data_IF_180519959413
#
_entry.id   IF_180519959413
#
_cell.length_a   1.000
_cell.length_b   1.000
_cell.length_c   1.000
_cell.angle_alpha   90.00
_cell.angle_beta   90.00
_cell.angle_gamma   90.00
#
_symmetry.space_group_name_H-M   'P 1'
#
loop_
_entity.id
_entity.type
_entity.pdbx_description
1 polymer ?
#
# COMPACT_ATOMS: atom_id res chain seq x y z
N UNK A 1 -14.39 16.01 -3.99
CA UNK A 1 -15.13 14.61 -3.58
C UNK A 1 -15.59 13.97 -4.21
N UNK A 2 -15.18 12.84 -4.42
CA UNK A 2 -15.78 11.52 -4.97
C UNK A 2 -16.10 10.38 -3.72
N UNK A 3 -17.46 10.15 -4.69
CA UNK A 3 -18.13 9.36 -3.66
C UNK A 3 -17.76 7.71 -4.64
N UNK A 4 -17.06 6.31 -4.26
CA UNK A 4 -16.87 5.13 -4.44
C UNK A 4 -18.08 4.48 -4.47
N UNK A 5 -18.12 2.98 -5.07
CA UNK A 5 -18.99 1.93 -4.75
C UNK A 5 -18.48 1.23 -3.90
N UNK A 6 -19.41 0.34 -3.34
CA UNK A 6 -19.34 -0.40 -2.18
C UNK A 6 -18.72 -1.76 -2.40
N UNK A 7 -18.98 -3.29 -1.89
CA UNK A 7 -18.89 -4.28 -1.76
C UNK A 7 -19.21 -5.04 -3.03
N UNK A 8 -18.23 -4.72 -4.07
CA UNK A 8 -18.64 -6.03 -5.22
C UNK A 8 -18.74 -7.90 -4.84
N UNK A 9 -17.97 -8.39 -3.97
CA UNK A 9 -17.74 -9.88 -3.10
C UNK A 9 -19.46 -10.22 -2.57
N UNK A 10 -19.61 -9.37 -1.90
CA UNK A 10 -21.53 -9.40 -0.79
C UNK A 10 -22.15 -9.54 -2.31
N UNK A 11 -22.27 -8.30 -3.06
CA UNK A 11 -22.86 -8.27 -4.70
C UNK A 11 -23.11 -9.58 -5.38
N UNK A 12 -22.06 -10.11 -5.31
CA UNK A 12 -21.93 -11.07 -6.31
C UNK A 12 -22.10 -12.51 -5.24
N UNK A 13 -21.84 -12.77 -4.23
CA UNK A 13 -22.55 -13.82 -3.26
C UNK A 13 -24.32 -13.93 -3.50
N UNK A 14 -24.45 -12.07 -3.93
CA UNK A 14 -26.35 -12.51 -4.07
C UNK A 14 -26.85 -12.67 -5.09
N UNK A 15 -25.54 -12.47 -6.00
CA UNK A 15 -26.05 -13.06 -7.61
C UNK A 15 -25.87 -13.93 -8.02
N UNK A 16 -25.44 -15.46 -6.79
CA UNK A 16 -25.55 -16.62 -7.08
C UNK A 16 -24.12 -16.93 -7.01
N UNK A 17 -23.05 -16.63 -6.72
CA UNK A 17 -21.58 -16.67 -6.50
C UNK A 17 -21.40 -18.42 -5.65
N UNK A 18 -21.16 -19.04 -6.25
CA UNK A 18 -20.42 -20.48 -5.41
C UNK A 18 -19.69 -20.42 -4.78
N UNK A 19 -19.46 -21.07 -3.67
CA UNK A 19 -18.27 -20.93 -2.77
C UNK A 19 -17.58 -22.08 -3.92
N UNK A 20 -15.96 -21.41 -3.29
CA UNK A 20 -14.70 -21.60 -3.92
C UNK A 20 -14.55 -21.64 -5.78
N UNK A 21 -15.70 -21.05 -6.18
CA UNK A 21 -15.55 -20.15 -7.80
C UNK A 21 -14.76 -18.86 -7.85
N UNK A 22 -13.93 -18.74 -8.68
CA UNK A 22 -13.23 -17.52 -8.65
C UNK A 22 -14.06 -16.29 -9.32
N UNK A 23 -14.51 -15.19 -8.26
CA UNK A 23 -15.36 -14.03 -8.37
C UNK A 23 -15.19 -13.00 -9.78
N UNK A 24 -13.53 -13.34 -9.90
CA UNK A 24 -13.22 -12.35 -11.26
C UNK A 24 -13.56 -13.17 -12.37
N UNK A 25 -13.49 -14.24 -12.86
CA UNK A 25 -13.83 -15.09 -13.95
C UNK A 25 -15.14 -14.48 -14.15
N UNK A 26 -16.33 -13.81 -14.11
CA UNK A 26 -17.82 -13.41 -14.12
C UNK A 26 -17.27 -12.16 -14.69
N UNK A 27 -16.30 -11.62 -14.45
CA UNK A 27 -15.53 -10.46 -16.16
C UNK A 27 -16.26 -11.39 -17.48
N UNK A 28 -15.81 -12.37 -17.56
CA UNK A 28 -15.53 -13.29 -18.85
C UNK A 28 -16.92 -14.34 -19.10
N UNK A 29 -17.40 -14.62 -17.92
CA UNK A 29 -18.58 -15.83 -18.02
C UNK A 29 -19.82 -15.39 -17.53
N UNK A 30 -20.03 -14.24 -16.90
CA UNK A 30 -21.18 -13.57 -16.47
C UNK A 30 -21.42 -12.06 -16.56
N UNK A 31 -20.29 -11.43 -18.18
CA UNK A 31 -20.05 -10.00 -17.80
C UNK A 31 -21.35 -9.09 -17.10
N UNK A 32 -22.72 -9.58 -17.56
CA UNK A 32 -23.98 -9.21 -17.04
C UNK A 32 -24.68 -8.89 -15.89
N UNK A 33 -23.69 -9.93 -14.93
CA UNK A 33 -24.18 -9.71 -13.46
C UNK A 33 -23.35 -9.00 -13.11
N UNK A 34 -21.79 -8.55 -13.76
CA UNK A 34 -20.84 -7.73 -13.18
C UNK A 34 -21.83 -6.33 -13.67
N UNK A 35 -21.77 -6.05 -14.51
CA UNK A 35 -22.12 -5.00 -15.07
C UNK A 35 -23.60 -4.59 -14.33
N UNK A 36 -24.97 -5.47 -14.04
CA UNK A 36 -25.94 -4.74 -13.64
C UNK A 36 -25.00 -3.95 -11.94
N UNK A 37 -24.54 -5.08 -11.52
CA UNK A 37 -23.23 -4.24 -10.28
C UNK A 37 -23.54 -2.86 -10.09
N UNK A 38 -22.37 -2.88 -11.29
CA UNK A 38 -21.97 -1.37 -11.52
C UNK A 38 -23.00 -0.50 -11.63
N UNK A 39 -23.88 -0.73 -12.29
CA UNK A 39 -25.28 -0.33 -12.71
C UNK A 39 -25.88 0.36 -11.43
N UNK A 40 -26.50 -0.41 -10.70
CA UNK A 40 -26.54 -0.26 -8.99
C UNK A 40 -26.26 0.65 -8.24
N UNK A 41 -24.62 0.57 -8.12
CA UNK A 41 -23.95 1.40 -7.58
C UNK A 41 -23.51 2.96 -8.20
N UNK A 42 -23.81 2.79 -9.37
CA UNK A 42 -23.90 4.43 -9.93
C UNK A 42 -25.52 5.06 -10.05
N UNK A 43 -26.86 4.20 -9.95
CA UNK A 43 -27.96 4.70 -9.45
C UNK A 43 -28.01 5.51 -8.37
N UNK A 44 -27.21 4.74 -7.54
CA UNK A 44 -27.47 5.27 -5.96
C UNK A 44 -26.22 5.87 -5.67
N UNK A 45 -25.44 6.63 -6.69
CA UNK A 45 -24.85 8.29 -6.71
C UNK A 45 -23.16 7.79 -6.75
N UNK A 46 -22.83 6.50 -6.54
CA UNK A 46 -21.59 6.62 -7.12
C UNK A 46 -20.68 7.37 -8.34
N UNK A 47 -19.43 7.87 -8.42
CA UNK A 47 -18.61 8.64 -8.88
C UNK A 47 -17.46 8.07 -9.72
N UNK A 48 -17.48 7.24 -8.60
CA UNK A 48 -15.92 6.15 -9.13
C UNK A 48 -16.80 4.41 -9.15
N UNK A 49 -16.77 3.71 -10.03
CA UNK A 49 -16.80 2.34 -9.53
C UNK A 49 -15.77 1.50 -9.71
N UNK A 50 -15.84 0.50 -8.79
CA UNK A 50 -14.29 -0.38 -9.08
C UNK A 50 -14.41 -1.52 -9.64
N UNK A 51 -13.30 -2.01 -10.53
CA UNK A 51 -13.47 -3.09 -11.06
C UNK A 51 -13.36 -4.59 -10.26
N UNK A 52 -13.89 -5.75 -10.97
CA UNK A 52 -14.18 -6.90 -10.44
C UNK A 52 -12.78 -7.62 -10.42
N UNK A 53 -11.97 -7.06 -10.29
CA UNK A 53 -10.40 -8.00 -10.05
C UNK A 53 -9.49 -8.20 -9.08
N UNK A 54 -9.95 -7.83 -7.37
CA UNK A 54 -9.24 -7.50 -6.58
C UNK A 54 -8.05 -8.71 -6.19
N UNK A 55 -9.08 -9.97 -6.79
CA UNK A 55 -7.95 -10.89 -6.80
C UNK A 55 -7.10 -11.16 -8.43
N UNK A 56 -7.12 -10.69 -8.96
CA UNK A 56 -6.97 -10.89 -10.52
C UNK A 56 -5.35 -10.63 -10.80
N UNK A 57 -4.61 -10.73 -10.06
CA UNK A 57 -3.64 -11.23 -10.00
C UNK A 57 -2.88 -12.34 -10.48
N UNK A 58 -1.59 -12.72 -10.88
CA UNK A 58 -0.98 -13.63 -11.23
C UNK A 58 -0.91 -15.58 -10.21
N UNK A 59 -0.36 -14.92 -8.96
CA UNK A 59 -0.16 -15.37 -7.85
C UNK A 59 -1.67 -15.63 -7.17
N UNK A 60 -2.35 -15.12 -7.48
CA UNK A 60 -4.16 -15.07 -6.75
C UNK A 60 -4.99 -16.13 -7.69
N UNK A 61 -4.89 -16.01 -9.06
CA UNK A 61 -5.07 -16.36 -9.82
C UNK A 61 -4.46 -18.64 -10.08
N UNK A 62 -3.54 -18.41 -9.41
CA UNK A 62 -3.22 -19.76 -9.56
C UNK A 62 -3.89 -20.43 -8.50
N UNK A 63 -4.08 -20.07 -7.67
CA UNK A 63 -5.66 -20.56 -6.09
C UNK A 63 -6.71 -21.35 -7.49
N UNK A 64 -6.94 -20.78 -8.67
CA UNK A 64 -7.83 -21.32 -9.31
C UNK A 64 -7.38 -22.06 -10.71
N UNK A 65 -6.25 -21.97 -10.84
CA UNK A 65 -5.73 -22.34 -12.32
C UNK A 65 -5.81 -21.33 -13.09
N UNK A 66 -5.88 -20.41 -12.74
CA UNK A 66 -6.21 -19.58 -14.05
C UNK A 66 -5.16 -18.00 -14.20
N UNK A 67 -3.84 -18.50 -13.65
CA UNK A 67 -2.69 -17.82 -13.43
C UNK A 67 -2.42 -16.95 -15.14
N UNK A 68 -2.30 -17.95 -16.16
CA UNK A 68 -2.25 -17.14 -17.26
C UNK A 68 -3.36 -16.46 -18.08
N UNK A 69 -4.65 -16.39 -17.30
CA UNK A 69 -6.17 -15.30 -17.74
C UNK A 69 -5.52 -13.87 -17.04
N UNK A 70 -4.21 -13.84 -16.42
CA UNK A 70 -4.85 -12.10 -15.66
C UNK A 70 -4.99 -10.64 -16.53
N UNK A 71 -3.95 -11.18 -17.87
CA UNK A 71 -4.56 -9.99 -18.86
C UNK A 71 -5.83 -9.99 -19.13
N UNK A 72 -6.78 -11.39 -19.78
CA UNK A 72 -7.82 -11.31 -20.03
C UNK A 72 -8.73 -11.03 -19.25
N UNK A 73 -8.69 -11.40 -18.07
CA UNK A 73 -9.62 -10.90 -16.73
C UNK A 73 -9.61 -9.81 -16.25
N UNK A 74 -8.53 -8.79 -16.28
CA UNK A 74 -8.63 -7.46 -16.30
C UNK A 74 -8.81 -6.37 -17.41
N UNK A 75 -8.36 -6.73 -18.45
CA UNK A 75 -9.39 -6.15 -19.63
C UNK A 75 -10.92 -6.34 -19.57
N UNK A 76 -11.47 -7.68 -19.86
CA UNK A 76 -12.91 -7.69 -19.54
C UNK A 76 -13.31 -7.20 -18.28
N UNK A 77 -13.07 -7.01 -16.82
CA UNK A 77 -13.58 -5.83 -16.33
C UNK A 77 -13.56 -4.53 -16.32
N UNK A 78 -12.92 -4.22 -17.19
CA UNK A 78 -12.52 -2.35 -17.47
C UNK A 78 -13.36 -2.16 -17.92
N UNK A 79 -13.88 -3.36 -19.48
CA UNK A 79 -14.77 -2.95 -20.21
C UNK A 79 -16.34 -2.88 -19.93
N UNK A 80 -16.89 -3.95 -19.09
CA UNK A 80 -17.75 -4.14 -18.42
C UNK A 80 -18.16 -2.82 -17.32
N UNK A 81 -17.25 -2.33 -16.67
CA UNK A 81 -17.15 -1.41 -16.26
C UNK A 81 -17.84 0.16 -16.74
N UNK A 82 -17.10 0.04 -18.02
CA UNK A 82 -17.27 1.27 -19.08
C UNK A 82 -18.14 0.56 -19.36
N UNK A 83 -19.55 -0.23 -20.08
CA UNK A 83 -20.23 -0.34 -20.25
C UNK A 83 -21.32 0.30 -19.45
N UNK A 84 -21.68 -0.12 -17.98
CA UNK A 84 -22.08 0.66 -17.24
C UNK A 84 -22.01 2.02 -17.23
N UNK A 85 -20.87 2.95 -16.89
CA UNK A 85 -20.97 3.79 -16.89
C UNK A 85 -21.34 4.56 -18.41
N UNK A 86 -20.99 4.15 -19.44
CA UNK A 86 -21.54 4.19 -20.36
C UNK A 86 -23.49 4.72 -20.51
N UNK A 87 -24.14 3.63 -20.21
CA UNK A 87 -25.45 3.48 -19.90
C UNK A 87 -26.13 4.31 -18.96
N UNK A 88 -25.23 4.41 -17.73
CA UNK A 88 -26.27 5.07 -16.50
C UNK A 88 -25.43 6.34 -15.96
N UNK A 89 -24.28 6.57 -15.98
CA UNK A 89 -23.59 7.81 -15.80
C UNK A 89 -22.40 8.07 -16.57
N UNK A 90 -22.33 8.36 -17.95
CA UNK A 90 -21.11 8.90 -18.87
C UNK A 90 -20.25 9.95 -17.53
N UNK A 91 -20.39 10.78 -16.72
CA UNK A 91 -19.33 11.56 -16.01
C UNK A 91 -18.58 10.19 -14.51
N UNK A 92 -18.91 9.39 -14.58
CA UNK A 92 -18.31 8.47 -13.87
C UNK A 92 -17.29 8.04 -13.94
N UNK A 93 -15.89 7.45 -13.46
CA UNK A 93 -14.57 7.24 -13.48
C UNK A 93 -14.48 5.57 -12.79
N UNK A 94 -13.17 4.87 -13.69
CA UNK A 94 -12.71 3.16 -13.62
C UNK A 94 -12.06 3.34 -12.50
N UNK A 95 -12.14 3.04 -11.58
CA UNK A 95 -10.80 2.26 -10.69
C UNK A 95 -10.57 0.53 -10.93
N UNK A 96 -9.29 0.24 -11.58
CA UNK A 96 -8.62 -1.03 -11.68
C UNK A 96 -8.17 -1.30 -10.11
N UNK A 97 -9.18 -2.31 -9.60
CA UNK A 97 -8.88 -3.17 -8.09
C UNK A 97 -7.91 -4.00 -8.11
N UNK A 98 -6.86 -3.98 -7.04
CA UNK A 98 -5.58 -4.65 -6.90
C UNK A 98 -5.76 -4.92 -5.35
N UNK A 99 -6.26 -6.21 -5.07
CA UNK A 99 -6.14 -6.80 -3.67
C UNK A 99 -4.96 -7.41 -3.66
N UNK A 100 -4.55 -7.86 -2.48
CA UNK A 100 -3.34 -8.40 -1.67
C UNK A 100 -3.12 -9.88 -2.44
N UNK A 101 -1.87 -10.15 -2.35
CA UNK A 101 -1.56 -11.90 -3.39
C UNK A 101 -1.68 -12.61 -2.62
N UNK A 102 -2.16 -12.50 -0.87
CA UNK A 102 -2.35 -13.59 0.08
C UNK A 102 -0.84 -14.55 0.04
N UNK A 103 -0.13 -13.82 -0.07
CA UNK A 103 1.34 -14.10 0.20
C UNK A 103 2.55 -13.54 0.83
N UNK A 104 3.39 -13.92 1.71
CA UNK A 104 4.13 -12.72 2.86
C UNK A 104 5.47 -12.29 2.15
N UNK A 105 6.02 -11.68 2.14
CA UNK A 105 7.34 -11.37 1.69
C UNK A 105 8.70 -11.60 2.62
N UNK A 106 10.19 -11.60 1.86
CA UNK A 106 11.09 -12.35 3.12
C UNK A 106 11.07 -11.14 3.90
N UNK A 107 11.65 -11.06 5.09
CA UNK A 107 11.74 -12.63 5.62
C UNK A 107 10.51 -13.01 6.73
N UNK A 108 9.21 -12.37 6.63
CA UNK A 108 8.33 -12.85 7.24
C UNK A 108 7.73 -14.30 6.47
N UNK A 109 7.82 -14.29 4.70
CA UNK A 109 7.15 -14.84 4.11
C UNK A 109 8.43 -15.59 3.24
N UNK A 110 7.95 -16.09 2.04
CA UNK A 110 9.28 -16.95 1.21
C UNK A 110 9.18 -15.80 0.05
N UNK A 111 8.44 -15.36 -0.54
CA UNK A 111 8.65 -14.57 -1.58
C UNK A 111 9.20 -13.42 -1.54
N UNK A 112 10.20 -13.04 -2.55
CA UNK A 112 11.15 -11.97 -2.92
C UNK A 112 10.24 -11.05 -3.03
N UNK A 113 10.63 -9.71 -3.18
CA UNK A 113 10.33 -8.50 -3.60
C UNK A 113 10.16 -8.37 -5.26
N UNK A 114 11.05 -9.11 -5.92
CA UNK A 114 10.55 -9.21 -7.40
C UNK A 114 9.61 -9.97 -7.99
N UNK A 115 9.56 -11.16 -7.28
CA UNK A 115 7.94 -11.97 -7.43
C UNK A 115 6.53 -11.24 -7.03
N UNK A 116 6.66 -9.93 -6.08
CA UNK A 116 5.39 -9.45 -5.83
C UNK A 116 4.98 -8.57 -6.47
N UNK A 117 5.93 -8.05 -6.83
CA UNK A 117 6.50 -7.33 -7.91
C UNK A 117 6.08 -7.40 -9.28
N UNK A 118 6.25 -8.31 -10.08
CA UNK A 118 5.69 -8.76 -11.16
C UNK A 118 4.84 -8.95 -11.58
N UNK A 119 3.93 -9.70 -10.38
CA UNK A 119 2.07 -10.35 -10.73
C UNK A 119 1.80 -8.93 -10.33
N UNK A 120 2.13 -8.08 -9.50
CA UNK A 120 1.61 -6.62 -9.53
C UNK A 120 1.76 -5.48 -10.97
N UNK A 121 2.51 -5.90 -11.22
CA UNK A 121 3.40 -5.32 -12.63
C UNK A 121 2.10 -5.63 -14.26
N UNK A 122 2.22 -6.96 -14.13
CA UNK A 122 1.35 -7.78 -15.23
C UNK A 122 -0.12 -7.06 -15.04
N UNK A 123 -0.79 -7.66 -13.96
CA UNK A 123 -2.05 -6.89 -13.64
C UNK A 123 -2.36 -5.53 -13.65
N UNK A 124 -1.07 -4.81 -12.98
CA UNK A 124 -1.63 -3.14 -13.66
C UNK A 124 -1.11 -3.02 -15.07
N UNK A 125 -0.90 -3.43 -16.09
CA UNK A 125 -0.13 -3.24 -17.20
C UNK A 125 -1.68 -3.31 -17.74
N UNK A 126 -2.37 -4.83 -17.52
CA UNK A 126 -3.53 -5.22 -17.98
C UNK A 126 -4.78 -3.78 -17.50
N UNK A 127 -4.58 -3.40 -16.56
CA UNK A 127 -5.86 -2.36 -15.87
C UNK A 127 -5.84 -1.44 -17.07
N UNK A 128 -4.39 -0.96 -17.15
CA UNK A 128 -4.07 0.52 -17.76
C UNK A 128 -4.51 0.37 -19.45
N UNK A 129 -4.09 -0.88 -19.62
CA UNK A 129 -4.49 -1.24 -21.41
C UNK A 129 -5.95 -1.43 -21.23
N UNK A 130 -6.66 -1.29 -20.39
CA UNK A 130 -8.48 -1.69 -20.65
C UNK A 130 -8.72 0.10 -20.48
N UNK A 131 -7.97 0.57 -19.76
CA UNK A 131 -7.82 2.15 -19.57
C UNK A 131 -8.99 2.67 -18.80
N UNK A 132 -8.18 2.19 -17.26
CA UNK A 132 -9.08 2.67 -16.28
C UNK A 132 -8.25 4.30 -15.52
N UNK A 133 -9.42 4.98 -15.14
CA UNK A 133 -9.11 6.52 -14.52
C UNK A 133 -7.66 6.27 -12.97
N UNK A 134 -8.34 5.28 -12.78
CA UNK A 134 -7.58 5.16 -11.10
C UNK A 134 -7.08 3.14 -11.41
N UNK A 135 -5.54 3.61 -10.48
CA UNK A 135 -5.33 2.18 -10.20
C UNK A 135 -5.68 1.79 -8.27
N UNK A 136 -6.49 1.48 -7.73
CA UNK A 136 -6.97 1.45 -6.35
C UNK A 136 -5.71 -0.16 -5.83
N UNK A 137 -4.69 -0.08 -4.79
CA UNK A 137 -4.20 -0.92 -4.42
C UNK A 137 -4.59 -0.81 -3.05
N UNK A 138 -5.63 -1.98 -2.65
CA UNK A 138 -6.68 -1.75 -1.69
C UNK A 138 -6.47 -3.14 -0.66
N UNK A 139 -6.52 -2.96 0.50
CA UNK A 139 -6.57 -3.95 1.88
C UNK A 139 -5.12 -4.62 1.71
N UNK A 140 -4.35 -4.13 1.43
CA UNK A 140 -3.00 -4.01 2.29
C UNK A 140 -2.70 -4.07 3.76
N UNK A 141 -1.99 -5.08 4.08
CA UNK A 141 -1.78 -5.56 5.45
C UNK A 141 0.04 -5.64 5.66
N UNK A 142 0.57 -5.22 4.65
CA UNK A 142 1.81 -5.49 4.93
C UNK A 142 2.34 -4.57 4.01
N UNK A 143 3.41 -3.27 4.45
CA UNK A 143 3.98 -2.30 4.29
C UNK A 143 5.16 -2.63 2.90
N UNK A 144 5.72 -3.81 2.73
CA UNK A 144 6.56 -3.98 1.80
C UNK A 144 5.70 -4.67 0.82
N UNK A 145 4.34 -5.35 0.46
CA UNK A 145 3.91 -5.55 -0.19
C UNK A 145 3.10 -4.73 -1.19
N UNK A 146 2.75 -3.06 -0.36
CA UNK A 146 1.89 -2.10 -0.65
C UNK A 146 3.48 -1.45 -1.42
N UNK A 147 4.92 -1.37 -1.05
CA UNK A 147 5.20 -1.08 -2.05
C UNK A 147 6.43 -1.45 -2.91
N UNK A 148 5.90 -2.97 -2.98
CA UNK A 148 6.15 -3.75 -4.80
C UNK A 148 4.84 -3.24 -5.45
N UNK A 149 3.78 -3.47 -4.96
CA UNK A 149 2.44 -2.72 -5.60
C UNK A 149 2.26 -1.74 -6.28
N UNK A 150 2.82 -0.42 -5.66
CA UNK A 150 3.15 0.83 -5.79
C UNK A 150 4.08 0.99 -7.02
N UNK A 151 5.25 0.42 -6.57
CA UNK A 151 6.13 0.45 -7.42
C UNK A 151 5.97 0.03 -8.95
N UNK A 152 5.05 -1.25 -9.33
CA UNK A 152 4.65 -1.83 -10.48
C UNK A 152 3.84 -0.60 -11.25
N UNK A 153 2.94 -0.75 -10.21
CA UNK A 153 1.93 0.60 -10.63
C UNK A 153 2.27 1.71 -11.13
N UNK A 154 3.05 2.33 -10.83
CA UNK A 154 3.89 3.31 -11.12
C UNK A 154 4.77 3.22 -12.75
N UNK A 155 5.35 2.18 -12.43
CA UNK A 155 6.58 1.70 -13.68
C UNK A 155 5.09 1.12 -14.68
N UNK A 156 4.03 0.75 -14.57
CA UNK A 156 3.39 0.02 -15.55
C UNK A 156 2.47 1.48 -16.11
N UNK A 157 2.06 2.65 -15.05
CA UNK A 157 1.80 3.84 -15.65
C UNK A 157 3.06 4.60 -16.70
N UNK A 158 4.09 4.79 -16.54
CA UNK A 158 5.27 5.27 -17.37
C UNK A 158 5.60 4.40 -18.51
N UNK A 159 5.77 3.26 -18.05
CA UNK A 159 5.46 1.95 -19.99
C UNK A 159 4.61 2.54 -20.58
N UNK A 160 3.15 3.11 -20.36
CA UNK A 160 2.15 3.13 -20.92
C UNK A 160 2.29 4.55 -21.38
N UNK A 161 3.17 6.04 -21.12
CA UNK A 161 3.34 6.79 -21.59
C UNK A 161 2.32 7.88 -20.72
N UNK A 162 1.92 7.39 -19.57
CA UNK A 162 0.79 8.08 -18.73
C UNK A 162 1.28 8.86 -17.80
N UNK A 163 0.43 9.34 -17.34
CA UNK A 163 1.21 10.38 -15.71
C UNK A 163 0.09 10.30 -14.89
N UNK A 164 -0.30 10.92 -13.74
CA UNK A 164 -0.76 11.19 -12.67
C UNK A 164 -2.09 11.94 -13.13
N UNK A 165 -2.14 12.77 -14.66
CA UNK A 165 -3.23 12.89 -14.87
C UNK A 165 -4.23 12.21 -15.72
N UNK A 166 -3.33 11.15 -16.34
CA UNK A 166 -4.35 10.18 -17.09
C UNK A 166 -5.14 9.03 -16.48
N UNK A 167 -3.71 8.29 -15.01
CA UNK A 167 -4.10 7.57 -14.03
C UNK A 167 -3.57 7.95 -12.40
N UNK A 168 -4.46 7.88 -11.75
CA UNK A 168 -3.96 8.16 -10.34
C UNK A 168 -3.47 6.67 -9.77
N UNK A 169 -2.82 6.57 -8.55
CA UNK A 169 -2.57 5.76 -8.17
C UNK A 169 -3.28 5.62 -6.57
N UNK A 170 -3.92 4.83 -5.68
CA UNK A 170 -4.63 5.28 -4.77
C UNK A 170 -4.00 3.96 -4.07
N UNK A 171 -3.10 4.20 -3.16
CA UNK A 171 -3.15 3.36 -2.03
C UNK A 171 -3.53 2.94 -0.62
N UNK A 172 -4.32 1.80 -0.48
CA UNK A 172 -5.06 1.75 1.05
C UNK A 172 -4.49 0.64 1.66
N UNK A 173 -4.29 0.52 2.87
CA UNK A 173 -3.81 0.04 3.78
C UNK A 173 -4.74 -0.40 4.57
N UNK A 174 -4.80 -2.13 5.35
CA UNK A 174 -6.46 -2.36 5.91
C UNK A 174 -5.11 -2.35 7.65
N UNK A 175 -5.53 -1.82 8.71
CA UNK A 175 -5.66 -2.06 9.58
C UNK A 175 -6.72 -2.50 11.20
N UNK A 176 -6.05 -3.89 11.64
CA UNK A 176 -6.34 -3.55 12.70
C UNK A 176 -6.86 -2.53 14.22
N UNK A 177 -7.88 -3.26 15.20
CA UNK A 177 -8.59 -2.75 16.10
C UNK A 177 -7.38 -1.61 16.96
N UNK A 178 -6.35 -2.41 16.94
CA UNK A 178 -5.05 -1.41 17.71
C UNK A 178 -4.04 0.12 16.56
N UNK A 179 -5.32 -0.09 15.26
CA UNK A 179 -4.46 0.80 14.76
C UNK A 179 -2.98 1.00 13.69
N UNK A 180 -3.03 -0.67 13.51
CA UNK A 180 -1.69 -1.33 13.14
C UNK A 180 -2.24 -2.22 12.09
N UNK A 181 -0.60 -2.53 11.16
CA UNK A 181 -1.30 -3.25 10.12
C UNK A 181 -0.99 -4.92 10.67
N UNK A 182 -0.96 -5.65 9.97
CA UNK A 182 -0.80 -6.93 10.40
C UNK A 182 0.83 -7.17 10.68
N UNK A 183 1.85 -5.65 9.94
CA UNK A 183 2.93 -6.58 10.23
C UNK A 183 3.43 -5.10 11.36
N UNK A 184 2.76 -4.53 11.75
CA UNK A 184 3.06 -3.62 13.06
C UNK A 184 3.40 -1.89 12.30
N UNK A 185 2.82 -1.94 11.30
CA UNK A 185 3.03 -0.40 10.59
C UNK A 185 1.53 0.21 10.93
N UNK A 186 1.91 1.84 11.77
CA UNK A 186 1.01 2.44 11.99
C UNK A 186 0.58 3.34 10.86
N UNK A 187 -0.58 4.12 10.83
CA UNK A 187 -0.96 5.14 9.78
C UNK A 187 -0.10 5.96 9.25
N UNK A 188 0.79 6.62 10.06
CA UNK A 188 1.45 7.84 10.00
C UNK A 188 2.45 7.27 8.96
N UNK A 189 3.32 6.35 9.70
CA UNK A 189 4.57 5.33 8.68
C UNK A 189 4.38 5.14 7.56
N UNK A 190 3.25 4.31 7.25
CA UNK A 190 2.60 3.65 6.19
C UNK A 190 2.82 5.20 5.09
N UNK A 191 1.75 5.79 5.32
CA UNK A 191 1.67 7.04 4.11
C UNK A 191 2.90 8.23 4.24
N UNK A 192 3.98 7.71 5.40
CA UNK A 192 4.93 8.78 4.88
C UNK A 192 6.13 7.70 4.24
N UNK A 193 5.80 6.40 3.87
CA UNK A 193 6.91 5.36 3.29
C UNK A 193 6.11 6.13 1.61
N UNK A 194 4.72 5.49 1.69
CA UNK A 194 4.25 5.56 0.13
C UNK A 194 3.75 6.58 -0.51
N UNK A 195 3.91 7.93 0.43
CA UNK A 195 4.01 9.39 -0.42
C UNK A 195 5.16 8.88 -0.97
N UNK A 196 6.48 9.25 0.01
CA UNK A 196 7.61 9.26 -0.86
C UNK A 196 8.00 8.44 -1.71
N UNK A 197 7.38 7.52 -1.89
CA UNK A 197 7.42 6.51 -3.41
C UNK A 197 6.64 7.60 -4.52
N UNK A 198 6.12 8.29 -4.26
CA UNK A 198 5.06 8.71 -5.42
C UNK A 198 3.41 8.13 -5.54
N UNK A 199 2.77 7.43 -4.17
CA UNK A 199 1.35 7.48 -4.19
C UNK A 199 0.80 9.10 -4.36
N UNK A 200 -0.56 8.67 -5.31
CA UNK A 200 -1.32 10.10 -5.73
C UNK A 200 -2.06 10.30 -4.68
N UNK A 201 -2.94 8.97 -3.92
CA UNK A 201 -3.61 9.44 -3.36
C UNK A 201 -3.46 8.41 -2.37
N UNK A 202 -3.70 8.41 -0.54
CA UNK A 202 -3.36 7.18 0.46
C UNK A 202 -4.78 7.29 1.31
N UNK A 203 -4.85 6.04 1.73
CA UNK A 203 -6.05 5.86 2.48
C UNK A 203 -6.23 4.55 3.56
N UNK A 204 -7.18 4.34 3.48
CA UNK A 204 -8.20 2.99 4.65
C UNK A 204 -8.88 2.44 3.73
N UNK A 205 -8.94 1.27 3.61
CA UNK A 205 -10.05 0.01 3.36
C UNK A 205 -10.56 -1.35 4.41
N UNK A 206 -11.81 -1.52 4.70
CA UNK A 206 -11.84 -2.34 4.98
C UNK A 206 -11.60 -2.98 6.34
N UNK A 207 -11.46 -4.06 7.38
CA UNK A 207 -11.54 -4.56 8.37
C UNK A 207 -12.03 -3.65 9.54
N UNK A 208 -12.34 -2.82 9.81
CA UNK A 208 -13.03 -1.27 10.05
C UNK A 208 -14.10 -0.86 10.22
N UNK A 209 -14.92 -0.49 11.00
CA UNK A 209 -16.56 0.22 10.33
C UNK A 209 -15.80 1.94 10.92
N UNK A 210 -16.98 2.65 10.37
CA UNK A 210 -16.71 4.27 10.15
C UNK A 210 -16.01 4.79 11.88
N UNK A 211 -16.49 4.59 13.10
CA UNK A 211 -16.03 5.13 14.08
C UNK A 211 -14.45 4.53 14.62
N UNK A 212 -13.92 3.50 14.26
CA UNK A 212 -13.01 3.19 14.30
C UNK A 212 -11.68 3.90 13.52
N UNK A 213 -12.27 3.57 11.96
CA UNK A 213 -11.57 4.11 11.07
C UNK A 213 -11.23 6.02 11.38
N UNK A 214 -12.17 6.45 11.92
CA UNK A 214 -11.99 8.06 12.47
C UNK A 214 -10.81 8.63 12.71
N UNK A 215 -9.96 7.89 13.80
CA UNK A 215 -9.08 8.74 14.39
C UNK A 215 -7.92 7.96 13.23
N UNK A 216 -8.02 7.07 12.72
CA UNK A 216 -6.90 6.16 11.69
C UNK A 216 -6.62 7.21 10.57
N UNK A 217 -7.88 8.23 10.12
CA UNK A 217 -7.70 9.49 9.29
C UNK A 217 -6.81 10.56 9.52
N UNK A 218 -7.33 10.77 10.84
CA UNK A 218 -7.13 12.35 11.22
C UNK A 218 -5.56 11.66 11.76
N UNK A 219 -4.98 10.79 11.93
CA UNK A 219 -3.51 10.23 12.03
C UNK A 219 -2.67 10.43 10.89
N UNK A 220 -3.34 9.55 9.02
CA UNK A 220 -2.77 10.08 7.94
C UNK A 220 -3.05 11.32 7.82
N UNK A 221 -3.86 12.41 8.35
CA UNK A 221 -4.37 13.92 7.61
C UNK A 221 -2.93 14.76 8.77
N UNK A 222 -2.75 14.40 9.72
CA UNK A 222 -1.95 14.98 10.42
C UNK A 222 -0.16 14.84 9.67
N UNK A 223 0.62 13.79 8.40
CA UNK A 223 1.97 13.73 8.04
C UNK A 223 1.38 14.22 6.51
N UNK A 224 0.54 14.19 6.10
CA UNK A 224 0.38 13.99 4.16
C UNK A 224 -0.59 15.39 4.01
N UNK A 225 0.35 16.32 2.69
CA UNK A 225 -0.80 17.16 2.42
C UNK A 225 -1.48 16.28 0.80
N UNK A 226 -1.67 14.96 0.56
CA UNK A 226 -2.09 14.09 -0.30
C UNK A 226 -3.65 13.90 -0.16
N UNK A 227 -4.69 13.88 -0.79
CA UNK A 227 -6.08 13.29 -0.72
C UNK A 227 -5.64 12.19 -0.10
N UNK A 228 -7.10 12.17 0.74
CA UNK A 228 -7.48 10.73 1.21
C UNK A 228 -8.21 10.12 0.90
N UNK A 229 -8.35 8.56 0.89
CA UNK A 229 -9.55 7.69 0.36
C UNK A 229 -9.94 6.81 1.78
N UNK A 230 -11.05 6.90 1.66
CA UNK A 230 -11.68 5.87 3.15
C UNK A 230 -13.00 5.05 2.44
N UNK A 231 -12.70 3.95 2.65
CA UNK A 231 -13.76 2.79 2.43
C UNK A 231 -14.25 1.82 3.05
N UNK A 232 -14.72 2.27 4.80
CA UNK A 232 -15.01 1.64 5.36
C UNK A 232 -15.89 -0.11 5.23
N UNK A 233 -15.84 -0.48 5.97
CA UNK A 233 -17.21 -2.00 6.41
C UNK A 233 -18.01 -1.13 6.92
N UNK A 234 -19.55 -1.84 6.43
CA UNK A 234 -20.74 -1.93 6.95
C UNK A 234 -20.57 -2.06 8.62
N UNK A 235 -19.66 -1.34 9.40
CA UNK A 235 -19.91 -1.67 11.06
C UNK A 235 -18.77 -2.86 10.79
N UNK A 236 -18.19 -2.94 12.60
CA UNK A 236 -17.41 -4.26 12.89
C UNK A 236 -18.34 -5.94 12.41
N UNK A 237 -17.64 -6.76 11.80
CA UNK A 237 -17.65 -8.18 11.00
C UNK A 237 -18.29 -8.75 13.02
N UNK A 238 -19.71 -9.45 12.31
CA UNK A 238 -19.80 -10.50 13.39
C UNK A 238 -19.99 -12.14 13.22
N UNK A 239 -19.72 -12.91 13.79
CA UNK A 239 -19.75 -13.63 13.27
C UNK A 239 -21.11 -14.30 13.82
N UNK A 240 -22.32 -14.42 12.90
CA UNK A 240 -23.94 -15.39 13.64
C UNK A 240 -24.37 -16.15 12.87
N UNK A 241 -24.62 -17.53 13.57
CA UNK A 241 -24.56 -18.81 12.59
C UNK A 241 -24.14 -18.57 11.95
N UNK A 242 -22.63 -19.21 12.10
CA UNK A 242 -21.55 -19.20 11.23
C UNK A 242 -21.59 -18.34 9.79
N UNK A 243 -22.12 -17.27 9.98
CA UNK A 243 -22.21 -16.07 8.76
C UNK A 243 -21.56 -14.88 9.14
N UNK A 244 -20.67 -14.47 8.41
CA UNK A 244 -20.17 -12.80 8.78
C UNK A 244 -21.29 -11.85 8.32
N UNK A 245 -21.75 -11.41 9.29
CA UNK A 245 -23.10 -9.97 9.05
C UNK A 245 -22.04 -8.68 9.47
N UNK A 246 -22.57 -7.21 8.94
CA UNK A 246 -22.38 -6.67 8.66
C UNK A 246 -23.02 -5.60 9.23
N UNK A 247 -22.98 -5.08 10.84
CA UNK A 247 -24.77 -4.89 11.80
C UNK A 247 -24.90 -3.54 11.56
N UNK A 248 -24.21 -2.62 10.63
CA UNK A 248 -24.59 -1.21 10.40
C UNK A 248 -25.67 -1.06 9.37
N UNK A 249 -26.63 -0.55 9.57
CA UNK A 249 -27.39 0.08 8.62
C UNK A 249 -27.44 1.32 7.80
N UNK A 250 -28.06 1.12 6.17
CA UNK A 250 -27.99 2.36 5.81
C UNK A 250 -27.96 3.79 5.87
N UNK A 251 -28.76 3.58 6.79
CA UNK A 251 -29.43 4.78 7.38
C UNK A 251 -28.41 5.59 8.46
N UNK A 252 -27.94 4.42 9.33
CA UNK A 252 -26.56 4.57 10.13
C UNK A 252 -25.48 5.39 10.23
N UNK A 253 -25.25 4.39 9.02
CA UNK A 253 -23.71 4.45 7.64
C UNK A 253 -23.61 5.72 7.36
N UNK A 254 -24.23 6.75 6.57
CA UNK A 254 -24.18 8.22 5.78
C UNK A 254 -24.32 9.08 6.76
N UNK A 255 -24.42 9.36 8.13
CA UNK A 255 -24.16 10.15 9.29
C UNK A 255 -22.82 10.00 9.80
N UNK A 256 -22.50 8.20 9.93
CA UNK A 256 -21.28 8.11 10.22
C UNK A 256 -20.15 8.82 9.25
N UNK A 257 -20.00 8.58 8.14
CA UNK A 257 -19.35 9.16 7.01
C UNK A 257 -18.61 10.12 7.23
N UNK A 258 -19.33 11.27 7.50
CA UNK A 258 -19.12 12.55 8.04
C UNK A 258 -18.02 12.95 8.55
N UNK A 259 -17.88 12.44 9.45
CA UNK A 259 -16.73 12.39 10.88
C UNK A 259 -15.46 12.09 10.22
N UNK A 260 -15.32 11.09 9.11
CA UNK A 260 -14.14 10.56 7.98
C UNK A 260 -13.85 11.71 7.33
N UNK A 261 -15.16 12.55 6.60
CA UNK A 261 -15.01 13.07 6.15
C UNK A 261 -14.32 14.84 6.10
N UNK A 262 -14.80 15.15 7.66
CA UNK A 262 -14.36 16.39 8.61
C UNK A 262 -13.07 15.87 8.78
N UNK A 263 -12.60 14.63 8.87
CA UNK A 263 -11.07 13.88 10.00
C UNK A 263 -10.44 14.53 8.02
N UNK A 264 -11.07 14.53 7.05
CA UNK A 264 -9.77 14.92 5.71
C UNK A 264 -9.79 14.02 4.83
N UNK A 265 -10.88 13.00 4.53
CA UNK A 265 -10.77 12.39 3.43
C UNK A 265 -11.93 13.37 2.40
N UNK A 266 -11.47 12.51 1.09
CA UNK A 266 -11.82 13.60 -0.39
C UNK A 266 -12.61 12.29 -0.92
N UNK A 267 -12.57 10.86 -0.96
CA UNK A 267 -12.39 9.68 -1.68
C UNK A 267 -13.20 8.69 -0.72
N UNK A 268 -14.42 8.82 -0.77
CA UNK A 268 -15.13 7.91 0.22
C UNK A 268 -16.17 6.57 -0.60
N UNK A 269 -16.08 5.54 0.23
CA UNK A 269 -16.94 4.75 -0.35
C UNK A 269 -17.27 3.48 1.17
N UNK A 270 -17.71 2.46 0.31
CA UNK A 270 -17.78 1.62 1.13
C UNK A 270 -16.97 0.54 1.21
N UNK A 271 -16.64 -0.92 1.89
CA UNK A 271 -16.17 -1.98 1.79
C UNK A 271 -16.93 -3.12 2.13
N UNK A 272 -16.72 -3.80 2.85
CA UNK A 272 -17.56 -5.14 3.10
C UNK A 272 -18.53 -4.74 3.93
N UNK A 273 -19.88 -5.74 3.28
CA UNK A 273 -21.39 -5.35 3.79
C UNK A 273 -22.36 -4.52 3.13
N UNK A 274 -21.37 -3.52 2.54
CA UNK A 274 -21.86 -1.99 2.06
C UNK A 274 -22.85 -2.01 1.29
N UNK A 275 -23.89 -2.09 0.66
CA UNK A 275 -25.12 -2.56 -0.64
C UNK A 275 -25.16 -0.99 -1.13
N UNK A 276 -25.64 -0.70 -2.40
CA UNK A 276 -26.16 0.44 -3.35
C UNK A 276 -26.92 1.04 -2.08
N UNK A 277 -27.42 0.55 -0.91
CA UNK A 277 -28.55 1.47 0.00
C UNK A 277 -27.59 2.39 0.38
N UNK A 278 -26.69 1.78 1.13
CA UNK A 278 -25.80 2.23 1.89
C UNK A 278 -24.73 4.00 1.30
N UNK A 279 -24.41 3.45 -0.52
CA UNK A 279 -23.53 4.31 -1.14
C UNK A 279 -24.94 5.45 -1.19
N UNK A 280 -25.47 5.22 -1.55
CA UNK A 280 -26.96 6.34 -1.49
C UNK A 280 -26.88 6.94 -0.19
N UNK A 281 -26.81 6.43 1.07
CA UNK A 281 -27.14 7.13 2.79
C UNK A 281 -25.59 8.13 3.00
N UNK A 282 -24.51 7.35 1.82
CA UNK A 282 -23.64 8.12 2.15
C UNK A 282 -23.59 9.21 1.04
N UNK A 283 -23.94 9.14 0.25
CA UNK A 283 -24.03 9.98 -1.53
C UNK A 283 -24.82 11.59 -0.77
N UNK A 284 -26.20 10.97 -0.23
CA UNK A 284 -26.67 11.89 0.39
C UNK A 284 -26.57 12.84 1.72
N UNK A 285 -25.90 12.14 2.31
CA UNK A 285 -25.18 12.86 3.73
C UNK A 285 -24.17 13.97 3.38
N UNK A 286 -22.92 13.06 2.67
CA UNK A 286 -22.15 14.19 1.85
C UNK A 286 -22.20 15.15 0.85
N UNK A 287 -23.52 15.22 0.14
CA UNK A 287 -23.77 16.59 -0.79
C UNK A 287 -24.32 17.25 -0.18
N UNK A 288 -25.16 17.04 1.19
CA UNK A 288 -25.66 18.42 2.08
C UNK A 288 -24.57 18.68 3.37
N UNK A 289 -23.31 18.19 3.25
CA UNK A 289 -22.55 18.81 4.20
C UNK A 289 -21.53 19.10 3.37
N UNK A 290 -20.69 20.73 4.44
CA UNK A 290 -19.23 21.05 4.04
C UNK A 290 -18.54 20.52 4.82
N UNK A 291 -17.36 20.44 4.54
CA UNK A 291 -16.45 19.36 5.06
C UNK A 291 -15.63 20.25 5.93
N UNK A 292 -14.91 20.49 6.66
CA UNK A 292 -13.61 20.86 7.41
C UNK A 292 -12.68 20.97 6.23
N UNK A 293 -12.27 22.36 6.56
CA UNK A 293 -10.63 22.73 6.03
C UNK A 293 -9.88 21.70 6.62
N UNK A 294 -9.23 21.19 5.71
CA UNK A 294 -7.95 20.54 6.48
C UNK A 294 -6.66 21.14 6.68
N UNK A 295 -5.94 21.35 7.94
CA UNK A 295 -4.78 22.18 7.86
C UNK A 295 -3.61 21.72 6.68
N UNK A 296 -2.92 22.79 6.27
CA UNK A 296 -1.77 22.19 5.59
C UNK A 296 -0.60 21.74 5.81
N UNK A 297 0.24 20.85 5.80
CA UNK A 297 1.14 20.46 6.68
C UNK A 297 2.49 20.94 5.80
N UNK A 298 3.29 21.60 6.55
CA UNK A 298 4.61 21.98 6.13
C UNK A 298 5.58 20.83 5.97
N UNK A 299 6.13 20.73 4.74
CA UNK A 299 6.90 19.77 4.23
C UNK A 299 8.17 18.83 5.42
N UNK A 300 8.26 17.66 5.95
CA UNK A 300 9.58 17.89 6.88
C UNK A 300 10.03 16.70 6.24
N UNK A 301 11.23 16.93 6.80
CA UNK A 301 12.43 15.51 6.77
C UNK A 301 12.55 14.39 7.21
N UNK A 302 11.89 13.22 7.05
CA UNK A 302 11.42 11.95 7.91
C UNK A 302 11.42 10.57 7.30
N UNK A 303 12.62 10.02 8.32
CA UNK A 303 12.84 8.26 7.95
C UNK A 303 11.82 7.94 8.85
N UNK A 304 11.90 6.21 7.81
CA UNK A 304 10.87 5.80 9.06
C UNK A 304 11.88 4.06 9.30
N UNK A 305 11.34 3.42 10.04
CA UNK A 305 11.44 2.25 10.10
C UNK A 305 10.52 1.61 9.57
N UNK A 306 9.95 0.27 9.61
CA UNK A 306 8.37 -0.26 9.67
C UNK A 306 7.31 0.42 10.34
N UNK A 307 7.69 0.83 11.83
CA UNK A 307 6.90 0.57 12.96
C UNK A 307 7.16 2.21 13.62
N UNK A 308 8.05 2.55 13.09
CA UNK A 308 8.78 3.98 13.88
C UNK A 308 9.15 5.27 12.92
N UNK A 309 8.68 6.52 13.13
CA UNK A 309 8.63 7.49 12.61
C UNK A 309 10.01 8.41 13.11
N UNK A 310 10.95 9.23 12.24
CA UNK A 310 11.89 9.68 12.90
C UNK A 310 11.85 11.22 12.02
N UNK A 311 11.37 12.17 12.42
CA UNK A 311 11.49 13.83 11.95
C UNK A 311 13.34 14.24 12.14
N UNK A 312 14.12 14.66 11.10
CA UNK A 312 15.05 15.01 10.78
C UNK A 312 14.75 16.46 11.12
N UNK A 313 15.36 17.86 11.73
CA UNK A 313 15.20 19.18 11.00
C UNK A 313 15.78 20.43 12.20
N UNK A 314 16.03 21.37 11.87
CA UNK A 314 16.95 21.90 13.07
C UNK A 314 15.65 22.60 14.06
N UNK A 315 14.79 22.02 13.67
CA UNK A 315 13.89 22.14 15.55
C UNK A 315 13.60 21.23 16.37
N UNK A 316 14.13 19.98 16.06
CA UNK A 316 14.17 18.73 16.81
C UNK A 316 15.53 18.81 17.69
N UNK A 317 15.39 18.08 18.28
CA UNK A 317 16.95 17.40 19.18
C UNK A 317 17.97 17.09 18.66
N UNK A 318 19.60 17.19 18.31
CA UNK A 318 20.45 16.31 17.31
C UNK A 318 19.92 14.70 18.08
N UNK A 319 20.05 14.40 16.81
CA UNK A 319 19.90 12.86 16.85
C UNK A 319 21.06 11.83 16.72
N UNK A 320 21.21 11.03 16.92
CA UNK A 320 22.44 9.75 17.73
C UNK A 320 22.42 8.73 16.49
N UNK A 321 23.55 8.74 15.82
CA UNK A 321 23.97 7.56 14.29
C UNK A 321 24.75 6.86 15.17
N UNK A 322 24.14 5.75 15.03
CA UNK A 322 25.23 4.44 15.57
C UNK A 322 26.06 3.64 14.44
N UNK A 323 26.87 3.70 14.65
CA UNK A 323 27.75 3.51 13.21
C UNK A 323 28.55 2.28 13.68
N UNK A 324 28.60 1.58 14.65
CA UNK A 324 29.39 0.38 15.14
C UNK A 324 28.93 -0.93 14.07
N UNK A 325 27.95 -1.08 13.51
CA UNK A 325 27.97 -1.80 11.89
C UNK A 325 28.48 -1.52 10.76
N UNK A 326 29.83 -1.76 10.89
CA UNK A 326 30.79 -1.26 10.32
C UNK A 326 32.29 -2.79 10.13
N UNK A 327 32.54 -3.34 9.02
CA UNK A 327 33.64 -3.72 9.53
C UNK A 327 34.79 -3.27 9.01
N UNK A 328 34.95 -1.78 8.68
CA UNK A 328 36.04 -1.54 8.02
C UNK A 328 36.92 -1.23 9.69
N UNK A 329 38.31 -1.73 9.78
CA UNK A 329 39.04 -1.60 10.72
C UNK A 329 38.84 -2.80 12.02
N UNK A 330 37.61 -3.79 12.06
CA UNK A 330 37.08 -4.31 12.71
C UNK A 330 36.92 -6.05 12.16
N UNK A 331 38.30 -6.17 12.43
CA UNK A 331 38.76 -7.57 11.99
C UNK A 331 37.77 -8.73 12.77
N UNK A 332 37.40 -8.79 13.59
CA UNK A 332 36.62 -10.01 14.20
C UNK A 332 34.92 -9.70 13.41
N UNK A 333 34.56 -8.77 13.14
CA UNK A 333 33.57 -8.59 12.57
C UNK A 333 33.29 -9.09 11.05
N UNK A 334 34.74 -8.48 10.35
CA UNK A 334 34.38 -8.95 9.04
C UNK A 334 34.59 -10.38 9.00
N UNK A 335 35.39 -10.95 9.32
CA UNK A 335 35.78 -12.71 9.88
C UNK A 335 34.42 -13.43 9.94
N UNK A 336 33.56 -12.68 10.61
CA UNK A 336 32.27 -13.32 10.82
C UNK A 336 31.57 -13.22 10.14
N UNK A 337 31.04 -12.21 9.45
CA UNK A 337 30.71 -11.34 8.03
C UNK A 337 31.09 -12.70 6.94
N UNK A 338 32.42 -13.32 6.60
CA UNK A 338 32.98 -14.08 5.87
C UNK A 338 32.60 -15.25 5.83
N UNK A 339 32.56 -15.91 7.06
CA UNK A 339 31.94 -16.72 7.97
C UNK A 339 30.67 -17.28 7.75
N UNK A 340 29.90 -15.83 6.92
CA UNK A 340 28.05 -16.25 6.98
C UNK A 340 27.81 -15.51 8.26
N UNK A 341 28.24 -15.22 9.48
CA UNK A 341 27.80 -15.42 10.89
C UNK A 341 27.00 -13.75 10.98
N UNK A 342 25.75 -13.35 11.31
CA UNK A 342 25.45 -11.57 11.98
C UNK A 342 25.58 -11.92 13.26
N UNK A 343 25.95 -12.98 14.25
CA UNK A 343 25.71 -12.37 15.58
C UNK A 343 25.86 -11.51 16.35
N UNK A 344 27.91 -10.72 15.26
CA UNK A 344 27.40 -9.59 16.04
C UNK A 344 27.07 -8.43 15.33
N UNK A 345 26.86 -8.69 14.13
CA UNK A 345 25.43 -7.29 13.67
C UNK A 345 24.67 -6.84 14.35
N UNK A 346 23.79 -8.25 14.46
CA UNK A 346 23.10 -8.26 15.45
C UNK A 346 22.95 -7.19 17.09
N UNK A 347 24.07 -8.08 18.00
CA UNK A 347 24.03 -7.85 18.78
C UNK A 347 24.97 -6.05 18.91
N UNK A 348 25.89 -5.61 17.79
CA UNK A 348 25.91 -4.15 17.85
C UNK A 348 24.70 -3.63 17.51
N UNK A 349 23.77 -3.62 16.73
CA UNK A 349 22.78 -3.20 16.88
C UNK A 349 21.97 -2.88 18.41
N UNK A 350 21.94 -3.91 18.86
CA UNK A 350 21.12 -3.90 20.17
C UNK A 350 21.68 -2.91 21.05
N UNK A 351 23.36 -3.29 21.40
CA UNK A 351 23.81 -2.36 22.43
C UNK A 351 23.85 -1.01 21.96
N UNK A 352 23.94 -0.48 20.59
CA UNK A 352 23.58 0.73 20.39
C UNK A 352 22.50 1.41 20.42
N UNK A 353 21.09 0.74 20.24
CA UNK A 353 19.94 1.00 20.57
C UNK A 353 19.61 1.14 22.08
N UNK A 354 20.20 0.05 23.05
CA UNK A 354 20.15 0.31 24.45
C UNK A 354 20.91 1.77 24.71
N UNK A 355 22.05 2.22 23.96
CA UNK A 355 23.21 3.19 24.11
C UNK A 355 22.39 4.20 23.74
N UNK A 356 21.04 4.64 22.78
CA UNK A 356 20.33 5.52 22.50
C UNK A 356 20.89 5.91 21.34
N UNK A 357 20.90 5.13 20.55
CA UNK A 357 21.21 5.49 18.73
C UNK A 357 19.82 5.61 18.69
N UNK A 358 19.41 6.72 17.92
CA UNK A 358 18.09 7.33 16.75
C UNK A 358 18.08 6.58 15.71
N UNK A 359 19.52 6.46 15.48
CA UNK A 359 19.35 5.76 13.87
C UNK A 359 20.94 5.15 13.70
N UNK A 360 20.87 3.77 12.74
CA UNK A 360 21.73 2.82 13.10
C UNK A 360 22.52 2.86 11.55
N UNK A 361 23.48 3.02 11.11
CA UNK A 361 24.46 2.86 10.35
C UNK A 361 24.73 1.34 9.65
N UNK A 362 24.73 1.04 8.67
CA UNK A 362 24.79 -0.19 8.11
C UNK A 362 25.85 -0.27 6.72
N UNK A 363 27.35 -0.95 7.95
CA UNK A 363 28.24 -1.23 6.57
C UNK A 363 28.14 -2.52 6.34
N UNK A 364 28.27 -3.36 4.96
CA UNK A 364 28.92 -4.59 5.07
C UNK A 364 29.98 -4.89 3.95
N UNK A 365 30.91 -3.58 3.76
CA UNK A 365 31.58 -3.81 3.12
C UNK A 365 33.07 -3.98 3.79
N UNK A 366 33.25 -5.42 3.25
CA UNK A 366 34.54 -6.72 3.86
C UNK A 366 34.99 -7.02 2.27
N UNK A 367 36.21 -6.68 2.13
CA UNK A 367 37.62 -6.49 0.89
C UNK A 367 37.63 -7.93 0.79
N UNK A 368 37.15 -8.29 -0.50
CA UNK A 368 37.42 -9.77 -1.23
C UNK A 368 36.05 -10.33 -1.17
N UNK A 369 34.86 -9.45 -0.81
CA UNK A 369 33.46 -9.99 -0.87
C UNK A 369 32.57 -9.52 -1.90
N UNK A 370 31.69 -10.02 -2.61
CA UNK A 370 30.26 -9.06 -2.96
C UNK A 370 29.16 -9.12 -1.59
N UNK A 371 28.93 -7.51 -2.00
CA UNK A 371 28.61 -7.23 -0.19
C UNK A 371 27.25 -7.04 -0.24
N UNK A 372 26.63 -7.17 -1.91
CA UNK A 372 25.30 -7.41 -2.21
C UNK A 372 24.55 -7.75 -1.00
N UNK A 373 24.95 -9.91 -1.19
CA UNK A 373 24.33 -10.56 -0.22
C UNK A 373 24.37 -10.22 1.24
N UNK A 374 25.54 -10.05 1.83
CA UNK A 374 25.54 -9.42 2.78
C UNK A 374 25.00 -8.17 3.29
N UNK A 375 24.62 -7.24 2.49
CA UNK A 375 23.73 -6.24 2.93
C UNK A 375 21.89 -6.90 3.08
N UNK A 376 21.68 -7.44 1.71
CA UNK A 376 20.34 -7.96 2.06
C UNK A 376 19.74 -9.01 2.97
N UNK A 377 21.20 -10.08 3.70
CA UNK A 377 20.87 -10.42 4.58
C UNK A 377 20.77 -9.55 6.46
N UNK A 378 21.83 -8.32 6.31
CA UNK A 378 21.82 -7.45 6.65
C UNK A 378 20.56 -6.79 7.50
N UNK A 379 19.76 -6.32 5.97
CA UNK A 379 18.35 -5.82 5.85
C UNK A 379 17.45 -6.28 6.56
N UNK A 380 16.97 -7.41 6.10
CA UNK A 380 16.39 -8.70 6.92
C UNK A 380 16.43 -8.88 8.20
N UNK A 381 17.83 -9.29 8.36
CA UNK A 381 18.06 -9.60 9.74
C UNK A 381 18.06 -8.11 11.03
N UNK A 382 18.12 -7.13 10.44
CA UNK A 382 18.00 -5.68 11.64
C UNK A 382 16.11 -5.20 11.93
N UNK A 383 15.77 -4.95 10.33
CA UNK A 383 14.29 -4.93 10.71
C UNK A 383 13.25 -5.79 10.83
N UNK A 384 13.82 -7.30 11.29
CA UNK A 384 12.76 -8.18 12.31
C UNK A 384 13.24 -7.79 13.71
N UNK A 385 14.73 -7.38 13.83
CA UNK A 385 15.51 -7.34 15.43
C UNK A 385 15.08 -5.90 16.26
N UNK A 386 14.80 -4.93 15.51
CA UNK A 386 14.92 -3.21 15.96
C UNK A 386 13.93 -2.66 15.43
N UNK A 387 13.38 -1.79 16.10
CA UNK A 387 12.53 -0.42 15.47
C UNK A 387 12.88 0.71 15.00
N UNK A 388 14.29 0.69 15.37
CA UNK A 388 15.21 1.78 14.69
C UNK A 388 15.38 2.04 13.50
N UNK A 389 14.96 3.18 12.47
CA UNK A 389 15.56 3.50 11.41
C UNK A 389 17.30 3.46 11.08
N UNK A 390 17.16 3.05 9.51
CA UNK A 390 18.55 2.65 9.44
C UNK A 390 19.35 3.85 8.49
N UNK A 391 20.08 3.70 7.82
CA UNK A 391 20.92 4.56 7.09
C UNK A 391 21.54 3.26 6.56
N UNK A 392 21.88 3.82 5.42
CA UNK A 392 22.59 2.32 4.10
C UNK A 392 23.70 3.40 3.96
N UNK A 393 24.75 2.69 4.18
CA UNK A 393 26.10 2.70 4.47
C UNK A 393 26.77 2.04 2.94
N UNK A 394 26.82 2.09 1.77
CA UNK A 394 27.51 1.39 0.52
C UNK A 394 27.56 2.51 -0.18
N UNK A 395 28.81 2.76 -1.26
CA UNK A 395 29.13 3.30 -2.18
C UNK A 395 28.59 2.22 -3.79
N UNK A 396 28.26 1.15 -3.41
CA UNK A 396 27.90 -0.03 -4.43
C UNK A 396 26.45 0.56 -4.83
N UNK A 397 25.82 0.53 -5.68
CA UNK A 397 24.52 1.22 -5.90
C UNK A 397 24.06 -0.59 -6.40
N UNK A 398 24.61 -1.81 -6.55
CA UNK A 398 24.02 -2.55 -6.44
C UNK A 398 23.63 -3.47 -4.74
N UNK A 399 24.19 -2.95 -3.87
CA UNK A 399 24.13 -3.22 -2.61
C UNK A 399 23.21 -2.15 -2.16
N UNK A 400 23.48 -0.76 -2.48
CA UNK A 400 22.52 0.27 -2.09
C UNK A 400 20.70 -0.45 -2.72
N UNK A 401 20.94 -0.40 -4.03
CA UNK A 401 19.14 -1.26 -4.31
C UNK A 401 18.85 -2.10 -3.70
N UNK A 402 19.39 -3.26 -3.02
CA UNK A 402 19.04 -4.17 -2.23
C UNK A 402 18.34 -4.24 -1.43
N UNK A 403 19.27 -3.18 -0.46
CA UNK A 403 19.06 -2.54 0.70
C UNK A 403 17.54 -1.69 0.81
N UNK A 404 17.52 -0.98 -0.19
CA UNK A 404 16.36 -0.45 0.02
C UNK A 404 15.34 -0.62 -0.62
N UNK A 405 15.52 -2.13 -1.62
CA UNK A 405 14.01 -2.85 -2.31
C UNK A 405 14.04 -3.52 -0.51
N UNK A 406 14.62 -3.91 -0.03
CA UNK A 406 14.11 -4.55 1.25
C UNK A 406 13.89 -4.30 2.29
N UNK A 407 14.65 -2.90 2.20
CA UNK A 407 13.98 -2.51 3.74
C UNK A 407 12.61 -1.71 3.57
N UNK A 408 11.70 -2.25 4.76
CA UNK A 408 9.95 -1.64 5.17
C UNK A 408 10.07 -0.36 5.78
N UNK A 409 11.18 0.60 4.97
CA UNK A 409 10.54 1.65 5.81
C UNK A 409 10.94 2.85 4.43
N UNK A 410 11.53 3.92 4.63
CA UNK A 410 11.64 5.19 4.33
C UNK A 410 13.39 5.19 4.95
N UNK A 411 14.50 4.18 3.77
CA UNK A 411 15.99 4.70 5.29
C UNK A 411 16.28 6.05 4.75
N UNK A 412 17.82 6.48 5.45
CA UNK A 412 18.59 6.91 5.34
C UNK A 412 19.45 6.64 3.75
N UNK A 413 20.04 7.34 3.43
CA UNK A 413 21.12 7.23 2.49
C UNK A 413 22.29 7.52 2.50
N UNK A 414 23.45 6.83 2.47
CA UNK A 414 25.03 7.37 3.28
C UNK A 414 25.80 6.67 2.04
N UNK A 415 26.18 7.09 0.92
CA UNK A 415 26.48 8.74 0.62
C UNK A 415 25.65 9.08 -0.99
N UNK A 416 25.83 10.13 -1.03
CA UNK A 416 25.70 10.70 -2.43
C UNK A 416 26.79 12.04 -2.08
N UNK A 417 27.83 11.87 -3.04
CA UNK A 417 29.10 12.71 -3.23
C UNK A 417 28.61 13.94 -4.58
N UNK A 418 29.72 14.48 -4.81
CA UNK A 418 29.49 15.23 -5.42
C UNK A 418 30.07 15.10 -6.87
N UNK A 419 30.25 13.70 -7.15
CA UNK A 419 30.83 12.86 -8.41
C UNK A 419 29.78 12.58 -9.16
N UNK A 420 30.13 13.00 -10.36
CA UNK A 420 29.06 12.53 -11.68
C UNK A 420 28.24 11.08 -11.68
N UNK A 421 29.45 10.28 -11.35
CA UNK A 421 29.56 8.84 -11.29
C UNK A 421 28.20 8.25 -9.94
N UNK A 422 28.44 9.00 -8.74
CA UNK A 422 27.56 8.96 -7.69
C UNK A 422 26.16 9.46 -7.69
N UNK A 423 26.08 10.58 -8.40
CA UNK A 423 24.66 11.25 -8.55
C UNK A 423 24.13 10.24 -9.89
N UNK A 424 24.53 10.04 -10.88
CA UNK A 424 23.88 9.29 -11.71
C UNK A 424 23.47 7.33 -11.60
N UNK A 425 23.75 7.11 -10.39
CA UNK A 425 24.01 5.63 -9.90
C UNK A 425 22.99 5.99 -8.72
N UNK A 426 23.24 6.86 -7.83
CA UNK A 426 22.08 6.80 -6.71
C UNK A 426 21.20 7.75 -6.40
N UNK A 427 21.34 9.05 -6.96
CA UNK A 427 20.31 9.64 -7.01
C UNK A 427 18.79 9.11 -7.44
N UNK A 428 18.76 8.02 -8.64
CA UNK A 428 17.50 7.71 -9.46
C UNK A 428 17.51 6.32 -7.92
N UNK A 429 18.28 5.70 -7.53
CA UNK A 429 17.40 4.26 -6.36
C UNK A 429 16.95 5.54 -4.99
N UNK A 430 17.31 6.29 -4.84
CA UNK A 430 17.11 7.32 -3.93
C UNK A 430 15.17 7.88 -4.29
N UNK A 431 15.07 8.37 -5.41
CA UNK A 431 13.84 8.79 -5.98
C UNK A 431 12.83 7.31 -6.30
N UNK A 432 13.60 6.16 -6.31
CA UNK A 432 12.75 4.87 -6.56
C UNK A 432 11.96 4.65 -5.47
N UNK A 433 13.35 4.37 -4.37
CA UNK A 433 12.80 3.73 -3.05
C UNK A 433 12.47 4.50 -1.42
#
# INVERSE_FOLDING_TARGET
MYIFDGAMGTMLQAAGLEEGYCPELFNVERPEVVKNIHAQYLQHGSDVITTNTFGACGLKLEDYDLQDRVREINIAAVKVAKEAIAEVKPSARVAGSMGPTGRFLQPLGNMSFDDIYDTYREQAEALIEGGVDFIIIETIIDVQEMRAALLASLDAREAAGKTKKDVQIICQFSFSEDGRTITGTPPAVATTIVEAMGADIIGINCSLGPEQITPLIEEIASVTNLPISCQPNAGMPQLINKQTVFPLTAEEMGPLMLDIVDAGASYIGGCCGTTPAHIQSISDAVKAHTPKERAHITPKTIITSRTKLLELGHHTKPLIIGERINPTGRKVLAQELRDGSFIRVKRDALDQVEAGADILDVNMGVAGMDQTPLMERAIFELSMLVETPLSIDTLDPAAMEVALKNYPGRALINSVNGEEESITHVMPLAKRY
#
